data_IF_247430649069
#
_entry.id   IF_247430649069
#
_cell.length_a   1.000
_cell.length_b   1.000
_cell.length_c   1.000
_cell.angle_alpha   90.00
_cell.angle_beta   90.00
_cell.angle_gamma   90.00
#
_symmetry.space_group_name_H-M   'P 1'
#
loop_
_entity.id
_entity.type
_entity.pdbx_description
1 polymer ?
#
# COMPACT_ATOMS: atom_id res chain seq x y z
N UNK A 1 -1.37 -59.61 -77.60
CA UNK A 1 -1.59 -58.13 -78.55
C UNK A 1 -0.87 -57.00 -77.41
N UNK A 2 -0.76 -55.60 -78.74
CA UNK A 2 -0.93 -54.58 -77.77
C UNK A 2 -0.75 -53.96 -76.40
N UNK A 3 0.15 -53.03 -75.77
CA UNK A 3 0.92 -52.49 -76.89
C UNK A 3 1.99 -51.06 -75.66
N UNK A 4 3.04 -51.00 -75.35
CA UNK A 4 4.00 -50.15 -74.69
C UNK A 4 3.49 -48.60 -74.32
N UNK A 5 3.90 -48.31 -73.01
CA UNK A 5 4.69 -46.63 -72.49
C UNK A 5 4.27 -45.66 -73.30
N UNK A 6 4.16 -44.66 -72.36
CA UNK A 6 4.69 -43.09 -72.55
C UNK A 6 4.22 -42.49 -73.72
N UNK A 7 4.40 -40.84 -73.49
CA UNK A 7 5.31 -40.22 -72.52
C UNK A 7 4.18 -39.03 -71.52
N UNK A 8 4.87 -37.88 -71.46
CA UNK A 8 4.38 -36.83 -70.53
C UNK A 8 4.94 -35.67 -72.46
N UNK A 9 4.11 -34.89 -72.47
CA UNK A 9 4.66 -33.18 -72.09
C UNK A 9 4.28 -31.86 -72.23
N UNK A 10 5.03 -31.03 -71.88
CA UNK A 10 4.97 -28.99 -72.14
C UNK A 10 3.76 -28.55 -72.53
N UNK A 11 3.54 -27.53 -72.27
CA UNK A 11 2.38 -26.38 -72.33
C UNK A 11 3.13 -25.59 -73.74
N UNK A 12 2.18 -25.03 -74.21
CA UNK A 12 1.97 -24.00 -75.22
C UNK A 12 1.57 -23.18 -74.99
N UNK A 13 1.41 -22.03 -75.39
CA UNK A 13 1.03 -20.66 -74.88
C UNK A 13 -0.11 -19.90 -76.22
N UNK A 14 -0.53 -18.88 -76.17
CA UNK A 14 -1.46 -18.34 -76.96
C UNK A 14 -2.92 -18.57 -77.78
N UNK A 15 -3.64 -17.73 -77.75
CA UNK A 15 -5.14 -18.15 -78.70
C UNK A 15 -6.35 -17.36 -77.58
N UNK A 16 -6.93 -16.35 -77.71
CA UNK A 16 -8.10 -15.94 -77.51
C UNK A 16 -9.38 -16.29 -77.37
N UNK A 17 -9.88 -16.13 -76.63
CA UNK A 17 -11.60 -16.20 -76.92
C UNK A 17 -12.89 -15.47 -75.47
N UNK A 18 -13.50 -15.11 -75.53
CA UNK A 18 -14.18 -14.33 -74.57
C UNK A 18 -15.03 -15.28 -73.44
N UNK A 19 -15.29 -15.04 -72.48
CA UNK A 19 -16.67 -14.93 -71.89
C UNK A 19 -16.39 -14.46 -70.32
N UNK A 20 -17.52 -14.15 -69.66
CA UNK A 20 -18.18 -13.24 -68.76
C UNK A 20 -17.69 -13.38 -67.62
N UNK A 21 -16.64 -13.37 -66.92
CA UNK A 21 -16.93 -13.81 -65.34
C UNK A 21 -17.18 -12.66 -64.55
N UNK A 22 -18.40 -12.40 -63.62
CA UNK A 22 -19.22 -11.84 -63.26
C UNK A 22 -18.04 -12.29 -61.50
N UNK A 23 -17.34 -11.02 -61.44
CA UNK A 23 -16.64 -10.82 -60.13
C UNK A 23 -17.82 -10.50 -59.15
N UNK A 24 -17.93 -11.52 -58.56
CA UNK A 24 -18.38 -11.46 -57.20
C UNK A 24 -17.28 -11.02 -55.95
N UNK A 25 -16.79 -9.62 -56.21
CA UNK A 25 -16.19 -8.56 -55.54
C UNK A 25 -17.40 -8.87 -54.35
N UNK A 26 -16.59 -9.63 -53.27
CA UNK A 26 -16.83 -9.18 -51.70
C UNK A 26 -16.41 -8.29 -51.38
N UNK A 27 -17.01 -7.52 -51.49
CA UNK A 27 -17.24 -5.46 -50.86
C UNK A 27 -17.54 -6.29 -49.24
N UNK A 28 -16.40 -6.50 -48.49
CA UNK A 28 -15.92 -6.41 -47.43
C UNK A 28 -15.45 -5.34 -47.10
N UNK A 29 -16.80 -4.43 -46.41
CA UNK A 29 -16.89 -3.64 -45.97
C UNK A 29 -16.49 -4.03 -44.63
N UNK A 30 -14.73 -3.60 -44.56
CA UNK A 30 -14.11 -3.14 -43.42
C UNK A 30 -14.79 -2.25 -42.83
N UNK A 31 -15.65 -2.23 -41.57
CA UNK A 31 -16.91 -1.33 -41.33
C UNK A 31 -15.41 -1.19 -39.82
N UNK A 32 -14.91 0.63 -40.37
CA UNK A 32 -13.58 0.75 -39.44
C UNK A 32 -14.51 0.53 -38.18
N UNK A 33 -13.39 -0.14 -36.85
CA UNK A 33 -13.69 -0.52 -35.98
C UNK A 33 -13.80 0.87 -34.69
N UNK A 34 -14.80 2.02 -35.18
CA UNK A 34 -14.71 3.35 -34.89
C UNK A 34 -15.75 3.10 -33.41
N UNK A 35 -15.01 2.70 -32.16
CA UNK A 35 -15.54 2.08 -30.90
C UNK A 35 -15.96 3.93 -30.52
N UNK A 36 -15.96 4.71 -30.89
CA UNK A 36 -16.44 5.97 -30.71
C UNK A 36 -18.09 6.21 -30.81
N UNK A 37 -18.97 6.53 -30.22
CA UNK A 37 -20.17 6.73 -30.13
C UNK A 37 -20.21 8.04 -30.76
N UNK A 38 -21.37 8.27 -31.56
CA UNK A 38 -21.53 9.94 -32.52
C UNK A 38 -21.75 10.71 -30.72
N UNK A 39 -22.29 10.25 -29.77
CA UNK A 39 -22.10 10.58 -28.50
C UNK A 39 -21.16 11.43 -27.87
N UNK A 40 -19.36 10.53 -28.13
CA UNK A 40 -18.93 10.99 -27.62
C UNK A 40 -17.73 12.17 -28.19
N UNK A 41 -18.36 12.91 -29.18
CA UNK A 41 -18.21 14.09 -29.84
C UNK A 41 -18.61 15.47 -29.03
N UNK A 42 -19.80 15.22 -28.62
CA UNK A 42 -20.50 16.31 -27.52
C UNK A 42 -20.50 16.08 -26.21
N UNK A 43 -19.33 17.26 -25.52
CA UNK A 43 -19.26 17.57 -24.82
C UNK A 43 -20.06 18.03 -23.56
N UNK A 44 -20.80 17.10 -22.77
CA UNK A 44 -21.37 17.62 -21.50
C UNK A 44 -20.80 17.44 -19.57
N UNK A 45 -20.65 18.59 -19.23
CA UNK A 45 -20.13 19.75 -18.19
C UNK A 45 -20.57 19.12 -17.07
N UNK A 46 -20.12 18.65 -16.22
CA UNK A 46 -20.66 18.09 -14.63
C UNK A 46 -20.12 19.23 -13.97
N UNK A 47 -21.07 20.06 -13.18
CA UNK A 47 -20.62 21.25 -12.42
C UNK A 47 -20.92 20.35 -10.46
N UNK A 48 -19.79 21.05 -10.00
CA UNK A 48 -19.33 20.21 -8.68
C UNK A 48 -19.29 22.02 -7.83
N UNK A 49 -20.05 21.66 -6.39
CA UNK A 49 -19.91 22.42 -5.09
C UNK A 49 -21.17 23.47 -5.82
N UNK A 50 -21.95 23.81 -4.19
CA UNK A 50 -23.09 24.51 -4.09
C UNK A 50 -23.34 25.29 -5.26
N UNK A 51 -21.85 26.59 -5.25
CA UNK A 51 -21.69 27.77 -6.06
C UNK A 51 -21.82 27.44 -7.62
N UNK A 52 -21.20 26.40 -8.33
CA UNK A 52 -20.48 25.42 -9.26
C UNK A 52 -19.10 26.11 -10.19
N UNK A 53 -18.38 26.62 -8.78
CA UNK A 53 -17.03 26.81 -9.31
C UNK A 53 -16.30 26.12 -10.22
N UNK A 54 -16.50 24.95 -10.09
CA UNK A 54 -15.47 23.63 -11.10
C UNK A 54 -16.33 22.98 -11.63
N UNK A 55 -15.89 22.42 -12.72
CA UNK A 55 -16.86 21.52 -13.42
C UNK A 55 -15.53 20.19 -13.89
N UNK A 56 -16.16 19.36 -14.38
CA UNK A 56 -16.00 17.95 -15.36
C UNK A 56 -16.23 17.90 -16.40
N UNK A 57 -15.79 17.34 -17.46
CA UNK A 57 -16.33 16.93 -18.62
C UNK A 57 -16.84 15.32 -18.50
N UNK A 58 -17.84 14.73 -18.46
CA UNK A 58 -18.35 13.26 -18.15
C UNK A 58 -17.75 12.54 -19.27
N UNK A 59 -16.90 11.57 -18.42
CA UNK A 59 -16.08 10.38 -19.33
C UNK A 59 -17.40 9.10 -18.73
N UNK A 60 -17.35 8.61 -19.85
CA UNK A 60 -18.35 6.86 -19.90
C UNK A 60 -17.12 5.80 -19.56
N UNK A 61 -15.83 6.49 -19.82
CA UNK A 61 -15.34 5.61 -19.32
C UNK A 61 -14.46 5.13 -17.45
N UNK A 62 -14.59 6.36 -17.26
CA UNK A 62 -14.45 6.94 -15.43
C UNK A 62 -16.14 6.08 -14.47
N UNK A 63 -16.81 6.59 -15.19
CA UNK A 63 -18.33 6.08 -15.10
C UNK A 63 -18.08 4.69 -14.69
N UNK A 64 -18.26 3.96 -16.01
CA UNK A 64 -17.74 2.63 -16.66
C UNK A 64 -17.28 1.99 -15.07
N UNK A 65 -15.74 2.50 -14.84
CA UNK A 65 -14.71 1.66 -14.07
C UNK A 65 -15.51 2.25 -12.26
N UNK A 66 -16.26 3.16 -11.88
CA UNK A 66 -16.76 3.72 -10.80
C UNK A 66 -18.04 2.51 -10.99
N UNK A 67 -18.58 2.47 -11.69
CA UNK A 67 -20.36 1.24 -11.08
C UNK A 67 -19.38 -0.02 -11.35
N UNK A 68 -18.10 -0.51 -11.94
CA UNK A 68 -17.30 -1.82 -11.79
C UNK A 68 -17.16 -2.11 -10.19
N UNK A 69 -16.79 -0.97 -9.38
CA UNK A 69 -16.60 -1.11 -8.24
C UNK A 69 -17.80 -1.62 -7.24
N UNK A 70 -18.39 -1.15 -7.75
CA UNK A 70 -19.96 -1.25 -6.76
C UNK A 70 -20.65 -2.74 -7.26
N UNK A 71 -19.85 -3.76 -7.97
CA UNK A 71 -20.03 -5.32 -8.54
C UNK A 71 -20.97 -5.34 -9.88
N UNK A 72 -21.25 -4.22 -10.43
CA UNK A 72 -22.18 -4.00 -11.95
C UNK A 72 -21.05 -5.26 -12.90
N UNK A 73 -21.35 -5.55 -13.07
CA UNK A 73 -20.49 -6.69 -15.04
C UNK A 73 -20.18 -5.27 -15.72
N UNK A 74 -18.92 -5.75 -15.94
CA UNK A 74 -18.36 -4.81 -16.83
C UNK A 74 -19.38 -4.01 -18.16
N UNK A 75 -19.49 -5.27 -19.07
CA UNK A 75 -20.15 -4.93 -20.04
C UNK A 75 -21.60 -4.63 -19.57
N UNK A 76 -22.30 -3.98 -18.66
CA UNK A 76 -23.43 -3.18 -18.21
C UNK A 76 -23.13 -2.16 -17.92
N UNK A 77 -22.11 -1.77 -17.34
CA UNK A 77 -21.60 -0.58 -16.31
C UNK A 77 -21.02 -0.23 -17.59
N UNK A 78 -20.88 -0.45 -18.79
CA UNK A 78 -20.20 0.33 -20.18
C UNK A 78 -21.57 0.86 -20.85
N UNK A 79 -22.84 -0.45 -20.52
CA UNK A 79 -24.20 0.51 -21.29
C UNK A 79 -24.59 1.37 -20.62
N UNK A 80 -24.77 1.37 -18.99
CA UNK A 80 -25.39 2.26 -18.22
C UNK A 80 -24.88 3.74 -18.82
N UNK A 81 -23.20 3.85 -18.62
CA UNK A 81 -22.20 4.95 -18.56
C UNK A 81 -22.83 5.61 -20.06
N UNK A 82 -23.03 4.66 -21.21
CA UNK A 82 -23.61 5.29 -22.83
C UNK A 82 -25.01 5.34 -22.48
N UNK A 83 -25.84 5.02 -21.97
CA UNK A 83 -27.46 5.16 -21.63
C UNK A 83 -27.46 6.59 -21.05
N UNK A 84 -26.96 6.70 -20.30
CA UNK A 84 -26.76 7.96 -19.57
C UNK A 84 -26.49 9.12 -20.36
N UNK A 85 -24.88 8.99 -20.69
CA UNK A 85 -24.20 10.37 -22.08
C UNK A 85 -25.41 10.38 -23.07
N UNK A 86 -26.40 9.38 -23.42
CA UNK A 86 -26.95 9.62 -24.71
C UNK A 86 -28.17 10.44 -23.66
N UNK A 87 -29.18 10.12 -22.70
CA UNK A 87 -30.28 10.95 -21.81
C UNK A 87 -29.87 11.91 -21.72
N UNK A 88 -28.37 12.73 -21.35
CA UNK A 88 -27.77 14.05 -21.17
C UNK A 88 -28.42 14.68 -22.21
N UNK A 89 -27.88 14.42 -23.73
CA UNK A 89 -27.39 14.74 -24.88
C UNK A 89 -28.89 14.97 -26.02
N UNK A 90 -29.84 13.95 -25.59
CA UNK A 90 -30.98 13.94 -26.41
C UNK A 90 -31.70 14.95 -25.54
N UNK A 91 -31.09 15.35 -24.52
CA UNK A 91 -32.74 15.88 -23.61
C UNK A 91 -31.95 17.83 -23.30
N UNK A 92 -30.06 17.49 -24.67
CA UNK A 92 -29.82 18.83 -24.06
C UNK A 92 -29.27 19.43 -22.74
N UNK A 93 -29.37 17.85 -22.59
CA UNK A 93 -28.65 18.50 -20.81
C UNK A 93 -27.24 18.35 -20.99
N UNK A 94 -26.66 19.26 -21.37
CA UNK A 94 -25.29 19.81 -21.58
C UNK A 94 -24.50 20.23 -20.71
N UNK A 95 -25.03 20.74 -19.55
CA UNK A 95 -24.53 21.33 -18.17
C UNK A 95 -25.34 21.28 -17.09
N UNK A 96 -24.79 20.18 -15.86
CA UNK A 96 -25.44 19.53 -15.18
C UNK A 96 -24.85 19.43 -13.73
N UNK A 97 -25.73 19.49 -12.84
CA UNK A 97 -25.39 19.44 -11.37
C UNK A 97 -24.93 18.05 -10.93
N UNK A 98 -23.52 17.84 -10.23
CA UNK A 98 -23.22 16.69 -9.50
C UNK A 98 -24.44 15.71 -9.15
N UNK A 99 -25.84 16.32 -9.10
CA UNK A 99 -26.47 15.69 -7.97
C UNK A 99 -27.66 15.21 -9.34
N UNK A 100 -27.93 16.14 -10.19
CA UNK A 100 -28.83 15.73 -11.80
C UNK A 100 -28.08 14.89 -12.12
N UNK A 101 -26.85 14.50 -12.39
CA UNK A 101 -25.89 13.22 -12.64
C UNK A 101 -26.30 12.24 -12.28
N UNK A 102 -26.74 12.19 -10.82
CA UNK A 102 -26.43 11.17 -10.04
C UNK A 102 -28.30 10.44 -9.94
N UNK A 103 -28.39 11.79 -9.84
CA UNK A 103 -30.10 11.56 -9.91
C UNK A 103 -30.65 10.89 -11.15
N UNK A 104 -30.07 10.94 -12.10
CA UNK A 104 -30.44 9.76 -14.03
C UNK A 104 -29.66 8.92 -13.70
N UNK A 105 -28.13 8.87 -12.89
CA UNK A 105 -28.10 7.70 -12.61
C UNK A 105 -28.22 6.63 -12.10
N UNK A 106 -28.87 6.93 -11.25
CA UNK A 106 -29.66 5.80 -10.10
C UNK A 106 -30.77 5.69 -10.66
N UNK A 107 -31.86 6.29 -11.35
CA UNK A 107 -32.64 5.73 -12.14
C UNK A 107 -32.47 4.51 -13.49
N UNK A 108 -31.47 5.09 -13.94
CA UNK A 108 -30.75 4.01 -14.53
C UNK A 108 -30.18 2.62 -14.40
N UNK A 109 -29.67 2.74 -13.15
CA UNK A 109 -29.37 1.36 -12.32
C UNK A 109 -30.54 0.54 -12.20
N UNK A 110 -31.61 1.55 -11.53
CA UNK A 110 -32.74 0.87 -10.91
C UNK A 110 -33.19 0.26 -12.29
N UNK A 111 -33.51 1.03 -13.12
CA UNK A 111 -34.44 0.12 -14.31
C UNK A 111 -33.54 -1.08 -14.97
N UNK A 112 -32.53 -1.30 -15.08
CA UNK A 112 -31.39 -2.22 -15.05
C UNK A 112 -31.47 -3.18 -13.85
N UNK A 113 -32.00 -3.11 -12.90
CA UNK A 113 -32.42 -4.33 -11.98
C UNK A 113 -31.01 -4.07 -10.24
N UNK A 114 -30.30 -3.16 -10.61
CA UNK A 114 -29.29 -2.26 -9.70
C UNK A 114 -29.80 -1.61 -8.69
N UNK A 115 -30.66 -2.16 -7.93
CA UNK A 115 -31.56 -0.86 -6.85
C UNK A 115 -30.28 -0.92 -5.35
N UNK A 116 -30.57 -0.19 -4.28
CA UNK A 116 -30.52 0.74 -3.15
C UNK A 116 -29.00 -0.12 -3.19
N UNK A 117 -28.80 -1.80 -2.87
CA UNK A 117 -27.24 -1.92 -2.32
C UNK A 117 -26.12 -1.84 -3.54
N UNK A 118 -26.60 -1.20 -4.77
CA UNK A 118 -25.65 -0.86 -5.55
C UNK A 118 -25.15 0.77 -5.50
N UNK A 119 -26.72 1.13 -5.55
CA UNK A 119 -26.13 2.62 -5.43
C UNK A 119 -26.03 3.22 -3.58
N UNK A 120 -25.72 2.63 -2.78
CA UNK A 120 -25.40 2.66 -1.69
C UNK A 120 -23.74 2.56 -1.77
N UNK A 121 -22.91 1.25 -2.35
CA UNK A 121 -21.76 1.21 -2.89
C UNK A 121 -21.24 2.01 -3.76
N UNK A 122 -22.18 2.43 -4.70
CA UNK A 122 -21.35 3.88 -5.18
C UNK A 122 -21.06 5.12 -4.15
N UNK A 123 -22.20 5.92 -3.97
CA UNK A 123 -22.36 7.13 -2.59
C UNK A 123 -21.01 6.55 -1.49
N UNK A 124 -21.17 5.57 -1.08
CA UNK A 124 -19.90 5.01 -0.54
C UNK A 124 -18.09 5.04 -1.11
N UNK A 125 -18.59 4.46 -2.48
CA UNK A 125 -16.94 4.80 -2.85
C UNK A 125 -16.48 6.06 -3.34
N UNK A 126 -18.02 6.58 -3.76
CA UNK A 126 -17.34 8.34 -4.11
C UNK A 126 -17.19 9.06 -3.13
N UNK A 127 -17.81 8.41 -1.91
CA UNK A 127 -17.43 9.18 -0.79
C UNK A 127 -15.88 9.09 -0.51
N UNK A 128 -15.51 7.64 -0.12
CA UNK A 128 -14.28 7.12 0.35
C UNK A 128 -13.35 8.26 -0.61
N UNK A 129 -13.27 8.22 -2.07
CA UNK A 129 -12.58 8.83 -3.00
C UNK A 129 -12.67 9.99 -2.70
N UNK A 130 -13.63 10.94 -1.91
CA UNK A 130 -13.74 12.38 -1.61
C UNK A 130 -12.81 12.72 -0.67
N UNK A 131 -13.61 11.96 0.37
CA UNK A 131 -12.43 12.22 2.13
C UNK A 131 -11.62 12.09 1.80
N UNK A 132 -10.56 11.27 0.21
CA UNK A 132 -9.17 10.91 0.47
C UNK A 132 -8.74 9.86 1.57
N UNK A 133 -9.66 8.85 1.96
CA UNK A 133 -9.25 7.83 3.53
C UNK A 133 -8.49 7.14 2.93
N UNK A 134 -6.90 7.50 3.30
CA UNK A 134 -5.92 6.36 2.81
C UNK A 134 -6.21 4.94 3.22
N UNK A 135 -6.02 3.98 2.32
CA UNK A 135 -5.93 2.22 2.19
C UNK A 135 -4.66 2.20 1.61
N UNK A 136 -4.34 1.07 2.49
CA UNK A 136 -3.43 -0.04 2.52
C UNK A 136 -3.94 -1.53 2.45
N UNK A 137 -3.31 -2.03 1.53
CA UNK A 137 -4.23 -3.37 1.29
C UNK A 137 -2.91 -4.65 1.16
N UNK A 138 -2.32 -5.31 1.97
CA UNK A 138 -1.15 -6.27 1.98
C UNK A 138 -1.90 -7.40 1.67
N UNK A 139 -0.92 -7.92 0.66
CA UNK A 139 -1.26 -9.53 0.05
C UNK A 139 -0.19 -10.51 0.45
N UNK A 140 -0.42 -10.98 1.38
CA UNK A 140 1.13 -11.84 2.36
C UNK A 140 0.73 -13.21 1.80
N UNK A 141 2.18 -13.56 1.92
CA UNK A 141 2.22 -15.23 1.62
C UNK A 141 3.17 -15.89 0.46
N UNK A 142 3.55 -16.99 0.27
CA UNK A 142 4.80 -17.73 0.14
C UNK A 142 4.96 -17.50 -1.22
N UNK A 143 5.57 -18.60 -1.98
CA UNK A 143 5.39 -18.80 -3.79
C UNK A 143 4.38 -19.49 -4.15
N UNK A 144 4.17 -19.31 -5.15
CA UNK A 144 3.17 -19.92 -5.82
C UNK A 144 1.18 -20.02 -5.45
N UNK A 145 1.57 -18.99 -4.12
CA UNK A 145 0.05 -19.05 -3.88
C UNK A 145 -0.80 -18.16 -4.94
N UNK A 146 -0.69 -17.24 -5.61
CA UNK A 146 -1.25 -16.74 -6.72
C UNK A 146 -1.48 -15.28 -6.34
N UNK A 147 -0.45 -14.21 -5.15
CA UNK A 147 -0.37 -13.33 -4.68
C UNK A 147 -0.53 -12.58 -5.83
N UNK A 148 0.68 -12.39 -6.52
CA UNK A 148 0.47 -11.52 -7.82
C UNK A 148 -0.76 -10.75 -8.90
N UNK A 149 -1.50 -12.35 -8.55
CA UNK A 149 -3.03 -12.79 -9.69
C UNK A 149 -3.96 -11.95 -9.03
N UNK A 150 -4.06 -12.08 -8.06
CA UNK A 150 -5.00 -11.80 -7.16
C UNK A 150 -4.94 -9.98 -7.02
N UNK A 151 -3.87 -9.68 -6.72
CA UNK A 151 -3.35 -8.25 -6.21
C UNK A 151 -4.22 -7.59 -7.07
N UNK A 152 -3.48 -8.15 -8.58
CA UNK A 152 -3.73 -7.24 -10.17
C UNK A 152 -5.26 -7.31 -10.28
N UNK A 153 -5.58 -8.21 -10.07
CA UNK A 153 -7.30 -8.65 -10.72
C UNK A 153 -8.24 -7.79 -9.85
N UNK A 154 -7.60 -7.66 -8.21
CA UNK A 154 -8.49 -7.38 -7.27
C UNK A 154 -8.22 -5.28 -7.37
N UNK A 155 -6.84 -4.74 -8.03
CA UNK A 155 -6.58 -3.59 -8.27
C UNK A 155 -7.56 -2.94 -9.43
N UNK A 156 -7.51 -4.04 -10.81
CA UNK A 156 -8.24 -3.45 -11.52
C UNK A 156 -10.13 -3.47 -11.12
N UNK A 157 -10.37 -4.88 -10.36
CA UNK A 157 -11.66 -4.55 -9.63
C UNK A 157 -12.05 -3.38 -8.99
N UNK A 158 -11.62 -2.92 -8.27
CA UNK A 158 -11.76 -1.85 -6.99
C UNK A 158 -10.78 -0.46 -7.62
N UNK A 159 -10.68 -0.52 -8.85
CA UNK A 159 -10.07 0.68 -9.22
C UNK A 159 -9.26 1.57 -9.05
N UNK A 160 -7.91 0.37 -8.06
CA UNK A 160 -6.70 1.20 -7.40
C UNK A 160 -5.60 1.39 -8.52
N UNK A 161 -4.90 2.47 -8.28
CA UNK A 161 -3.99 2.97 -9.41
C UNK A 161 -2.89 1.92 -9.01
N UNK A 162 -2.51 1.56 -7.99
CA UNK A 162 -1.14 1.55 -7.30
C UNK A 162 -0.80 0.50 -6.71
N UNK A 163 -0.29 -0.46 -7.47
CA UNK A 163 0.44 -1.53 -6.92
C UNK A 163 1.94 -1.89 -7.08
N UNK A 164 2.02 -2.40 -5.60
CA UNK A 164 4.06 -2.47 -5.20
C UNK A 164 4.08 -3.80 -5.17
N UNK A 165 5.33 -4.78 -5.26
CA UNK A 165 5.98 -5.74 -5.17
C UNK A 165 6.93 -5.41 -4.31
N UNK A 166 6.93 -6.34 -3.37
CA UNK A 166 7.73 -6.29 -1.95
C UNK A 166 9.27 -6.58 -2.68
N UNK A 167 9.39 -7.89 -3.95
CA UNK A 167 10.43 -8.58 -4.49
C UNK A 167 11.19 -7.67 -5.49
N UNK A 168 10.05 -6.34 -6.00
CA UNK A 168 10.89 -5.40 -6.61
C UNK A 168 11.58 -4.60 -5.49
N UNK A 169 11.26 -4.69 -4.65
CA UNK A 169 12.08 -3.20 -3.44
C UNK A 169 13.13 -3.98 -2.71
N UNK A 170 13.14 -5.30 -2.52
CA UNK A 170 14.15 -6.35 -2.02
C UNK A 170 15.25 -6.27 -3.67
N UNK A 171 15.04 -6.40 -4.46
CA UNK A 171 16.17 -6.36 -5.37
C UNK A 171 16.49 -5.19 -5.71
N UNK A 172 15.68 -3.67 -5.61
CA UNK A 172 16.42 -2.61 -5.55
C UNK A 172 17.49 -1.86 -4.70
N UNK A 173 16.83 -2.73 -2.83
CA UNK A 173 17.65 -2.27 -1.80
C UNK A 173 18.89 -3.35 -1.98
N UNK A 174 18.75 -4.02 -2.55
CA UNK A 174 20.14 -5.40 -2.35
C UNK A 174 21.35 -4.94 -3.09
N UNK A 175 20.22 -4.02 -4.54
CA UNK A 175 21.66 -3.38 -5.27
C UNK A 175 21.95 -1.81 -5.09
N UNK A 176 21.55 -1.27 -3.81
CA UNK A 176 22.08 -0.21 -3.27
C UNK A 176 22.71 -0.59 -2.12
N UNK A 177 24.07 0.16 -2.04
CA UNK A 177 25.26 -0.67 -1.03
C UNK A 177 24.77 -0.62 0.38
N UNK A 178 23.99 -0.09 0.99
CA UNK A 178 23.83 0.43 2.40
C UNK A 178 22.67 -0.97 3.01
N UNK A 179 22.08 -1.57 2.40
CA UNK A 179 21.33 -2.36 2.41
C UNK A 179 21.34 -4.14 3.15
N UNK A 180 21.06 -4.36 4.14
CA UNK A 180 21.67 -5.41 4.33
C UNK A 180 20.75 -6.99 4.08
N UNK A 181 20.66 -7.29 2.90
CA UNK A 181 19.94 -8.08 2.12
C UNK A 181 21.30 -9.08 1.21
N UNK A 182 21.14 -10.45 1.16
CA UNK A 182 21.85 -11.30 0.79
C UNK A 182 21.05 -11.51 -1.27
N UNK A 183 21.76 -11.87 -1.55
CA UNK A 183 21.56 -12.57 -3.48
C UNK A 183 20.67 -14.01 -3.59
N UNK A 184 21.11 -14.77 -2.72
CA UNK A 184 20.37 -15.85 -2.33
C UNK A 184 19.09 -15.96 -1.70
N UNK A 185 17.71 -15.89 -2.11
CA UNK A 185 16.60 -15.71 -1.22
C UNK A 185 16.34 -16.18 -0.21
N UNK A 186 15.91 -15.78 1.48
CA UNK A 186 15.62 -16.53 2.70
C UNK A 186 15.77 -17.88 2.44
N UNK A 187 14.56 -18.19 1.76
CA UNK A 187 14.11 -19.70 1.54
C UNK A 187 15.44 -20.53 1.21
N UNK A 188 16.15 -20.15 0.31
CA UNK A 188 17.16 -20.98 -0.57
C UNK A 188 17.98 -21.29 0.33
N UNK A 189 18.10 -20.74 1.50
CA UNK A 189 19.61 -20.81 2.46
C UNK A 189 19.64 -21.95 3.61
N UNK A 190 20.48 -22.70 3.90
CA UNK A 190 20.66 -23.50 4.94
C UNK A 190 20.20 -22.76 6.33
N UNK A 191 19.66 -23.41 7.07
CA UNK A 191 19.65 -23.07 8.59
C UNK A 191 19.49 -24.01 9.71
N UNK A 192 19.77 -23.84 10.72
CA UNK A 192 20.02 -25.34 11.97
C UNK A 192 18.49 -25.02 12.44
N UNK A 193 17.24 -24.05 12.50
CA UNK A 193 16.16 -24.16 13.03
C UNK A 193 15.24 -24.09 12.27
N UNK A 194 14.32 -23.80 12.71
CA UNK A 194 12.46 -22.88 11.66
C UNK A 194 12.66 -21.64 11.98
N UNK A 195 13.48 -21.51 13.81
CA UNK A 195 13.24 -19.94 14.56
C UNK A 195 14.54 -18.88 13.94
N UNK A 196 15.71 -19.65 13.61
CA UNK A 196 16.43 -18.80 12.86
C UNK A 196 15.85 -18.71 11.46
N UNK A 197 15.25 -19.45 10.44
CA UNK A 197 14.79 -18.82 9.45
C UNK A 197 13.49 -17.96 9.09
N UNK A 198 13.02 -18.17 10.02
CA UNK A 198 11.50 -17.46 10.56
C UNK A 198 12.14 -15.70 11.28
N UNK A 199 13.24 -15.99 11.78
CA UNK A 199 14.21 -14.51 12.24
C UNK A 199 14.82 -13.79 11.41
N UNK A 200 15.30 -14.61 10.57
CA UNK A 200 15.87 -13.68 9.18
C UNK A 200 14.91 -13.20 8.40
N UNK A 201 14.09 -14.10 8.09
CA UNK A 201 12.90 -13.68 7.26
C UNK A 201 12.46 -12.39 7.93
N UNK A 202 11.61 -12.23 9.05
CA UNK A 202 11.35 -11.44 9.57
C UNK A 202 12.28 -10.14 9.56
N UNK A 203 13.91 -10.16 9.67
CA UNK A 203 14.58 -9.03 9.59
C UNK A 203 14.89 -8.32 7.54
N UNK A 204 14.33 -9.53 6.99
CA UNK A 204 14.34 -9.33 5.53
C UNK A 204 13.49 -7.80 5.57
N UNK A 205 11.85 -8.47 6.14
CA UNK A 205 10.80 -7.74 5.51
C UNK A 205 10.63 -7.01 6.75
N UNK A 206 11.89 -6.44 7.80
CA UNK A 206 12.00 -5.20 8.50
C UNK A 206 12.69 -3.82 7.61
N UNK A 207 14.13 -4.83 6.95
CA UNK A 207 14.31 -3.95 5.56
C UNK A 207 13.49 -3.38 4.49
N UNK A 208 12.87 -4.33 4.20
CA UNK A 208 11.95 -4.17 2.91
C UNK A 208 10.64 -3.11 3.47
N UNK A 209 10.48 -3.27 4.30
CA UNK A 209 9.46 -2.02 5.07
C UNK A 209 10.25 -0.82 5.18
N UNK A 210 11.42 -0.25 5.43
CA UNK A 210 12.09 0.84 5.55
C UNK A 210 12.20 1.21 3.91
N UNK A 211 12.53 0.53 2.81
CA UNK A 211 12.19 1.31 1.36
C UNK A 211 10.96 1.54 1.10
N UNK A 212 9.67 0.86 1.57
CA UNK A 212 8.60 0.73 1.42
C UNK A 212 7.83 1.84 2.11
N UNK A 213 8.47 2.99 3.53
CA UNK A 213 8.32 3.75 3.97
C UNK A 213 7.95 5.01 3.40
N UNK A 214 8.53 5.40 2.14
CA UNK A 214 8.14 6.62 1.17
C UNK A 214 6.89 6.74 0.70
N UNK A 215 6.50 5.49 -0.35
CA UNK A 215 5.29 5.12 -0.16
C UNK A 215 4.69 5.41 0.49
N UNK A 216 4.33 4.19 1.64
CA UNK A 216 2.98 4.52 2.49
C UNK A 216 3.09 5.45 2.98
N UNK A 217 3.52 7.07 3.70
CA UNK A 217 3.91 7.89 4.02
C UNK A 217 3.72 9.05 3.32
N UNK A 218 3.57 8.89 1.69
CA UNK A 218 2.86 9.51 0.84
C UNK A 218 1.29 8.94 0.33
N UNK A 219 1.05 7.43 0.63
CA UNK A 219 -0.12 6.88 0.49
C UNK A 219 -0.77 7.76 1.95
N UNK A 220 -0.92 7.70 2.99
CA UNK A 220 -0.85 8.32 4.02
C UNK A 220 -1.39 9.72 3.83
N UNK A 221 -0.40 10.79 3.59
CA UNK A 221 -0.46 12.19 3.51
C UNK A 221 -1.97 12.71 1.96
N UNK A 222 -1.54 11.75 0.78
CA UNK A 222 -2.13 12.26 -0.24
C UNK A 222 -3.99 11.42 0.03
N UNK A 223 -4.05 10.37 0.69
CA UNK A 223 -5.22 9.54 0.81
C UNK A 223 -5.06 8.67 0.02
N UNK A 224 -4.86 8.25 -1.13
CA UNK A 224 -4.34 7.27 -2.27
C UNK A 224 -4.82 6.06 -1.73
N UNK A 225 -5.39 5.25 -2.25
CA UNK A 225 -5.26 3.96 -1.74
C UNK A 225 -4.19 3.40 -2.84
N UNK A 226 -3.20 2.21 -1.90
CA UNK A 226 -2.32 1.15 -2.42
C UNK A 226 -2.44 -0.45 -1.99
N UNK A 227 -2.00 -1.26 -3.07
CA UNK A 227 -2.04 -2.53 -3.02
C UNK A 227 -0.72 -3.09 -2.70
N UNK A 228 -0.07 -3.13 -1.65
CA UNK A 228 1.56 -3.84 -1.69
C UNK A 228 1.00 -5.54 -1.80
N UNK A 229 1.77 -5.81 -2.25
CA UNK A 229 2.03 -7.67 -2.11
C UNK A 229 3.40 -8.37 -2.29
N UNK A 230 3.41 -9.45 -1.91
CA UNK A 230 4.84 -10.19 -2.15
C UNK A 230 5.09 -11.27 -0.93
N UNK A 231 6.36 -11.78 -1.14
CA UNK A 231 6.66 -12.67 0.23
C UNK A 231 7.43 -11.88 1.35
N UNK A 232 7.98 -11.04 0.99
CA UNK A 232 8.32 -10.43 2.46
C UNK A 232 8.00 -9.26 2.63
N UNK A 233 6.35 -9.92 3.50
CA UNK A 233 5.37 -8.88 3.92
C UNK A 233 5.21 -9.40 5.16
N UNK A 234 5.96 -9.53 6.28
CA UNK A 234 5.61 -9.91 7.99
C UNK A 234 4.30 -8.79 8.31
N UNK A 235 3.33 -9.46 8.32
CA UNK A 235 1.97 -8.69 8.57
C UNK A 235 2.29 -7.82 10.53
N UNK A 236 2.92 -8.13 11.15
CA UNK A 236 3.26 -7.67 12.26
C UNK A 236 3.66 -6.20 12.74
N UNK A 237 4.59 -6.08 11.36
CA UNK A 237 5.76 -4.76 11.26
C UNK A 237 4.24 -3.41 10.96
N UNK A 238 2.85 -4.19 10.08
CA UNK A 238 2.23 -3.03 9.76
C UNK A 238 0.80 -2.94 10.90
N UNK A 239 1.05 -4.01 12.00
CA UNK A 239 -0.09 -4.43 12.76
C UNK A 239 0.07 -3.40 13.76
N UNK A 240 1.53 -3.12 14.13
CA UNK A 240 1.90 -1.81 15.16
C UNK A 240 1.35 -0.75 15.31
N UNK A 241 0.40 0.09 15.99
CA UNK A 241 -0.20 1.55 15.96
C UNK A 241 0.84 2.38 16.42
N UNK A 242 0.34 3.65 14.95
CA UNK A 242 1.30 5.15 15.53
C UNK A 242 2.07 5.32 16.68
N UNK A 243 1.79 4.73 18.05
CA UNK A 243 1.99 5.04 19.32
C UNK A 243 3.17 5.17 19.69
N UNK A 244 4.14 4.69 18.72
CA UNK A 244 5.82 4.29 18.98
C UNK A 244 6.40 5.16 17.64
N UNK A 245 6.37 6.63 17.60
CA UNK A 245 7.10 7.69 17.03
C UNK A 245 8.41 7.34 16.89
N UNK A 246 9.43 7.29 15.77
CA UNK A 246 10.47 6.48 15.46
C UNK A 246 11.69 7.19 16.20
N UNK A 247 11.29 8.21 16.91
CA UNK A 247 12.25 8.85 18.13
C UNK A 247 12.92 8.20 19.16
N UNK A 248 11.43 7.28 20.13
CA UNK A 248 12.15 6.53 21.04
C UNK A 248 13.37 5.27 20.84
N UNK A 249 13.41 4.65 19.63
CA UNK A 249 14.17 3.84 19.92
C UNK A 249 16.11 4.14 19.49
N UNK A 250 16.14 5.14 19.64
CA UNK A 250 17.75 5.75 19.89
C UNK A 250 18.07 6.73 21.06
N UNK A 251 16.95 6.81 22.17
CA UNK A 251 17.65 6.78 23.48
C UNK A 251 18.00 5.89 24.18
N UNK A 252 17.97 4.36 24.24
CA UNK A 252 18.15 3.23 24.99
C UNK A 252 19.75 2.44 24.38
N UNK A 253 20.28 2.52 23.54
CA UNK A 253 21.08 2.15 22.68
C UNK A 253 22.52 3.23 22.59
N UNK A 254 22.62 4.08 23.53
CA UNK A 254 23.83 5.41 23.43
C UNK A 254 24.37 4.55 24.88
N UNK A 255 24.45 3.12 25.04
CA UNK A 255 25.20 2.71 26.40
C UNK A 255 26.31 1.88 26.91
N UNK A 256 26.81 1.67 25.73
CA UNK A 256 28.56 1.04 25.52
C UNK A 256 29.01 1.15 24.80
N UNK A 257 30.69 1.15 24.80
CA UNK A 257 31.47 1.66 23.76
C UNK A 257 32.18 0.14 23.21
N UNK A 258 33.04 -0.22 22.59
CA UNK A 258 33.67 -1.03 21.83
C UNK A 258 35.29 -1.30 22.40
N UNK A 259 35.36 -3.22 22.86
CA UNK A 259 36.49 -3.76 22.78
C UNK A 259 37.60 -3.74 22.59
N UNK A 260 38.92 -3.99 23.35
CA UNK A 260 39.84 -4.79 23.13
C UNK A 260 40.48 -5.31 24.68
N UNK A 261 41.17 -6.76 24.63
CA UNK A 261 41.19 -7.32 23.62
C UNK A 261 42.28 -8.91 24.92
N UNK A 262 41.63 -10.12 24.53
CA UNK A 262 42.87 -11.48 24.67
C UNK A 262 43.56 -11.82 25.94
N UNK A 263 43.66 -13.10 26.03
CA UNK A 263 44.38 -13.05 27.37
C UNK A 263 45.70 -13.94 27.39
N UNK A 264 45.72 -14.21 28.76
CA UNK A 264 46.96 -15.71 28.90
C UNK A 264 46.82 -16.11 30.04
N UNK A 265 47.16 -17.31 30.45
CA UNK A 265 47.78 -17.47 31.53
C UNK A 265 48.87 -17.63 32.85
N UNK A 266 48.69 -18.69 34.14
CA UNK A 266 49.90 -19.31 35.13
C UNK A 266 51.25 -18.12 35.81
N UNK A 267 51.40 -18.91 36.47
CA UNK A 267 52.68 -18.87 37.04
C UNK A 267 53.25 -17.95 37.72
N UNK A 268 53.84 -17.83 39.12
CA UNK A 268 54.98 -17.28 39.99
C UNK A 268 55.89 -17.13 39.54
N UNK A 269 56.64 -15.82 39.96
CA UNK A 269 58.06 -16.19 40.68
C UNK A 269 58.48 -14.46 41.34
N UNK A 270 59.32 -14.60 42.48
CA UNK A 270 60.63 -13.78 43.04
C UNK A 270 61.12 -12.65 42.28
N UNK A 271 61.23 -11.69 43.26
CA UNK A 271 62.62 -10.83 43.12
C UNK A 271 62.85 -9.87 41.41
N UNK A 272 63.27 -9.21 41.84
CA UNK A 272 64.46 -7.86 42.87
C UNK A 272 63.80 -6.23 42.79
N UNK A 273 63.85 -5.53 43.83
CA UNK A 273 65.29 -4.39 44.35
C UNK A 273 65.81 -3.93 43.04
N UNK A 274 65.98 -2.52 42.97
CA UNK A 274 65.54 -1.16 44.08
C UNK A 274 65.81 -0.43 43.90
N UNK A 275 65.70 0.89 44.95
CA UNK A 275 66.32 2.26 44.68
C UNK A 275 65.12 3.41 43.55
N UNK A 276 65.36 4.31 44.24
CA UNK A 276 65.92 5.23 45.25
C UNK A 276 65.03 6.30 45.90
N UNK A 277 64.82 7.35 47.12
CA UNK A 277 64.42 8.15 47.80
C UNK A 277 63.03 8.48 47.34
N UNK A 278 62.47 9.41 47.99
CA UNK A 278 62.25 9.89 49.16
C UNK A 278 61.35 10.36 50.58
N UNK A 279 61.53 10.20 51.51
CA UNK A 279 60.67 10.75 53.17
C UNK A 279 59.61 11.97 52.92
N UNK A 280 58.71 12.00 53.76
CA UNK A 280 57.80 11.05 54.76
C UNK A 280 56.25 11.90 54.95
N UNK A 281 55.88 11.64 55.73
CA UNK A 281 55.59 10.34 56.75
C UNK A 281 54.38 9.73 56.54
N UNK A 282 53.84 8.58 57.54
CA UNK A 282 52.97 8.86 59.17
C UNK A 282 52.10 10.58 59.02
N UNK A 283 51.35 10.32 59.81
CA UNK A 283 50.37 9.26 60.60
C UNK A 283 48.91 9.45 60.49
N UNK A 284 47.88 8.59 61.01
CA UNK A 284 47.89 7.47 61.50
C UNK A 284 46.69 7.16 62.39
N UNK A 285 45.41 6.41 61.62
CA UNK A 285 44.06 6.42 62.58
C UNK A 285 43.25 6.87 62.51
N UNK A 286 41.93 6.81 62.80
CA UNK A 286 41.15 5.70 63.12
C UNK A 286 39.72 6.00 63.00
N UNK A 287 38.91 4.72 63.04
CA UNK A 287 37.63 3.99 64.03
C UNK A 287 37.27 5.57 64.57
N UNK A 288 35.71 5.54 64.81
CA UNK A 288 34.72 4.29 64.55
C UNK A 288 33.21 4.95 65.10
N UNK A 289 32.30 4.40 64.59
CA UNK A 289 30.75 4.28 64.59
C UNK A 289 30.03 5.65 65.04
N UNK A 290 28.53 5.05 64.63
CA UNK A 290 27.65 6.07 65.33
C UNK A 290 26.97 7.84 64.77
N UNK A 291 25.76 8.12 65.07
CA UNK A 291 24.61 7.78 65.23
C UNK A 291 23.25 8.46 65.29
N UNK A 292 22.21 8.74 65.00
CA UNK A 292 20.70 9.26 65.04
C UNK A 292 20.62 10.51 65.49
N UNK A 293 19.63 10.81 65.25
CA UNK A 293 18.41 12.44 65.48
C UNK A 293 19.17 13.76 64.58
N UNK A 294 18.21 14.64 64.77
CA UNK A 294 16.82 14.79 65.07
C UNK A 294 16.26 16.27 65.60
N UNK A 295 15.24 16.51 64.20
CA UNK A 295 14.24 17.52 64.79
C UNK A 295 14.54 19.25 64.70
N UNK A 296 13.81 19.86 64.73
CA UNK A 296 13.40 21.65 64.82
C UNK A 296 14.19 22.46 64.13
N UNK A 297 13.40 23.54 63.79
CA UNK A 297 11.84 24.19 63.77
C UNK A 297 12.24 25.73 63.34
N UNK A 298 11.26 26.48 62.86
CA UNK A 298 10.86 28.01 62.73
C UNK A 298 12.01 29.18 61.57
N UNK A 299 11.54 30.20 61.21
CA UNK A 299 10.33 30.84 60.78
C UNK A 299 10.10 31.23 59.37
N UNK A 300 9.81 32.48 58.89
CA UNK A 300 9.29 33.85 59.39
C UNK A 300 8.33 34.42 58.14
N UNK A 301 7.96 35.82 58.34
CA UNK A 301 6.40 36.48 57.89
C UNK A 301 6.44 36.85 55.92
N UNK A 302 5.44 36.94 55.59
CA UNK A 302 5.19 37.52 54.46
C UNK A 302 5.28 39.48 54.21
N UNK A 303 4.74 39.99 52.93
CA UNK A 303 4.06 40.76 52.75
C UNK A 303 3.61 41.75 50.74
N UNK A 304 2.78 41.62 50.55
CA UNK A 304 2.04 42.93 50.01
C UNK A 304 3.13 43.39 48.27
N UNK A 305 2.21 44.01 47.54
CA UNK A 305 0.80 44.14 47.22
C UNK A 305 0.74 44.94 46.02
N UNK A 306 -0.40 44.25 44.87
CA UNK A 306 -1.23 45.40 43.91
C UNK A 306 -1.34 46.62 43.05
N UNK A 307 -1.58 46.44 41.91
CA UNK A 307 -2.84 46.52 41.27
C UNK A 307 -2.78 47.67 40.49
N UNK A 308 -3.53 48.16 39.32
CA UNK A 308 -4.04 49.59 38.97
C UNK A 308 -2.83 49.85 37.31
N UNK A 309 -3.49 50.10 36.19
CA UNK A 309 -5.01 51.00 35.72
C UNK A 309 -5.13 50.54 34.43
N UNK A 310 -6.48 51.12 34.02
CA UNK A 310 -6.83 51.06 32.70
C UNK A 310 -6.81 52.26 31.93
N UNK A 311 -6.98 52.64 30.72
CA UNK A 311 -7.39 53.76 29.59
C UNK A 311 -8.03 53.44 28.49
N UNK A 312 -8.45 54.54 27.62
CA UNK A 312 -9.05 54.54 26.54
C UNK A 312 -8.70 55.79 25.39
N UNK A 313 -9.29 55.40 24.36
CA UNK A 313 -9.05 56.63 22.89
C UNK A 313 -7.69 56.53 22.56
N UNK A 314 -7.41 57.16 21.13
CA UNK A 314 -8.73 57.02 19.86
C UNK A 314 -8.09 57.84 18.31
N UNK A 315 -8.75 57.23 17.57
CA UNK A 315 -8.92 58.18 16.12
C UNK A 315 -7.53 58.26 15.40
N UNK A 316 -7.62 58.44 14.49
CA UNK A 316 -7.47 58.69 13.11
C UNK A 316 -5.83 59.49 12.33
N UNK A 317 -6.10 59.00 11.11
CA UNK A 317 -5.42 60.28 10.05
C UNK A 317 -3.60 59.86 9.77
N UNK A 318 -3.98 59.98 8.55
CA UNK A 318 -2.11 60.23 8.18
C UNK A 318 -1.54 59.64 7.14
N UNK A 319 -1.80 59.98 5.99
CA UNK A 319 -0.97 59.21 4.10
C UNK A 319 0.38 59.78 4.33
N UNK A 320 1.49 58.77 3.99
CA UNK A 320 2.25 59.25 2.93
C UNK A 320 3.25 58.20 3.00
N UNK A 321 3.75 57.79 1.75
CA UNK A 321 4.85 56.18 1.40
C UNK A 321 6.29 56.82 1.13
N UNK A 322 7.37 55.52 1.81
CA UNK A 322 8.10 55.49 1.43
C UNK A 322 8.84 54.16 1.53
N UNK A 323 9.48 53.98 0.13
CA UNK A 323 9.75 52.08 -0.05
C UNK A 323 10.98 51.71 0.60
N UNK A 324 10.43 50.72 1.47
CA UNK A 324 11.82 49.69 1.60
C UNK A 324 11.03 47.93 1.47
N UNK A 325 12.06 46.87 1.59
CA UNK A 325 12.11 45.71 1.44
C UNK A 325 13.33 45.18 2.66
N UNK A 326 12.29 43.80 3.24
CA UNK A 326 12.81 42.65 3.81
C UNK A 326 13.29 43.48 5.60
N UNK A 327 13.31 42.64 6.18
CA UNK A 327 13.11 41.30 6.76
C UNK A 327 11.93 40.97 7.23
N UNK A 328 12.03 39.27 7.18
CA UNK A 328 11.41 38.49 8.39
C UNK A 328 10.97 38.59 9.72
N UNK A 329 9.41 38.91 9.97
CA UNK A 329 9.18 38.17 10.93
C UNK A 329 8.27 36.80 11.03
N UNK A 330 8.53 35.81 11.46
CA UNK A 330 8.17 34.28 11.15
C UNK A 330 6.63 34.38 12.42
N UNK A 331 5.48 34.74 11.72
CA UNK A 331 4.43 34.84 12.78
C UNK A 331 4.06 33.25 12.94
N UNK A 332 3.95 32.93 14.25
CA UNK A 332 3.17 31.49 14.75
C UNK A 332 1.80 31.38 14.81
N UNK A 333 1.73 31.20 13.26
CA UNK A 333 0.28 30.56 13.28
C UNK A 333 0.34 29.21 13.83
N UNK A 334 0.02 28.48 15.01
CA UNK A 334 -0.53 27.42 15.37
C UNK A 334 -0.92 26.42 14.13
N UNK A 335 -0.53 25.72 13.57
CA UNK A 335 -1.25 24.71 12.64
C UNK A 335 -1.95 23.97 13.49
N UNK A 336 -2.74 23.47 14.05
CA UNK A 336 -3.26 22.49 14.82
C UNK A 336 -3.90 21.55 13.68
N UNK A 337 -3.30 20.72 13.22
CA UNK A 337 -3.66 19.81 12.30
C UNK A 337 -4.64 19.05 12.68
N UNK A 338 -5.93 19.35 11.54
CA UNK A 338 -6.49 19.08 11.28
C UNK A 338 -6.37 17.14 11.52
N UNK A 339 -7.11 16.14 12.24
CA UNK A 339 -6.76 14.98 12.20
C UNK A 339 -7.54 14.72 10.71
N UNK A 340 -6.18 14.02 10.01
CA UNK A 340 -7.06 13.17 8.80
C UNK A 340 -7.65 11.87 9.15
N UNK A 341 -8.39 11.37 7.94
CA UNK A 341 -9.50 10.28 8.21
C UNK A 341 -8.35 9.08 8.33
N UNK A 342 -9.05 8.09 9.53
CA UNK A 342 -7.89 7.26 9.82
C UNK A 342 -7.87 6.46 8.85
N UNK A 343 -6.51 6.02 8.54
CA UNK A 343 -6.24 5.14 7.80
C UNK A 343 -6.56 3.79 7.58
N UNK A 344 -7.01 2.88 6.61
CA UNK A 344 -8.00 1.67 6.42
C UNK A 344 -6.54 0.80 6.27
N UNK A 345 -6.11 -0.01 7.06
CA UNK A 345 -5.22 -0.92 6.65
C UNK A 345 -5.80 -2.97 6.67
N UNK A 346 -5.79 -3.23 5.60
CA UNK A 346 -6.33 -4.27 5.26
C UNK A 346 -4.89 -5.30 5.16
N UNK A 347 -4.73 -6.54 5.99
CA UNK A 347 -3.69 -7.58 6.19
C UNK A 347 -4.59 -9.08 5.67
N UNK A 348 -4.39 -9.26 4.18
CA UNK A 348 -5.00 -10.57 4.05
C UNK A 348 -3.20 -11.41 3.43
N UNK A 349 -3.22 -12.57 4.39
CA UNK A 349 -2.68 -13.59 4.22
C UNK A 349 -2.91 -14.53 2.66
N UNK A 350 -2.67 -15.07 2.08
CA UNK A 350 -2.93 -15.56 0.91
C UNK A 350 -2.19 -17.31 1.61
N UNK A 351 -3.13 -18.48 1.68
CA UNK A 351 -2.47 -19.78 1.31
C UNK A 351 -3.53 -20.67 0.17
N UNK A 352 -2.66 -22.08 0.26
CA UNK A 352 -3.25 -22.87 -0.94
C UNK A 352 -3.33 -24.53 -0.33
N UNK A 353 -3.97 -24.99 -0.40
CA UNK A 353 -4.40 -26.59 0.12
C UNK A 353 -2.65 -27.71 -0.22
N UNK A 354 -2.44 -27.98 0.89
CA UNK A 354 -0.52 -28.60 0.59
C UNK A 354 -0.16 -29.11 -0.24
N UNK A 355 -1.19 -29.69 -1.13
CA UNK A 355 -1.40 -30.77 -1.80
C UNK A 355 -1.16 -29.56 -3.57
N UNK A 356 -1.91 -28.98 -3.44
CA UNK A 356 -1.76 -27.77 -4.38
C UNK A 356 -1.13 -27.45 -4.64
N UNK A 357 -0.32 -26.51 -3.06
CA UNK A 357 1.08 -25.79 -3.16
C UNK A 357 1.94 -26.77 -3.03
N UNK A 358 2.42 -27.32 -2.80
CA UNK A 358 3.64 -28.27 -3.17
C UNK A 358 3.72 -28.64 -4.47
N UNK A 359 2.79 -29.46 -5.57
CA UNK A 359 2.74 -29.41 -6.99
C UNK A 359 3.28 -28.76 -7.61
N UNK A 360 2.19 -26.93 -7.09
CA UNK A 360 3.06 -25.89 -7.69
C UNK A 360 4.09 -25.23 -7.51
N UNK A 361 4.88 -25.64 -5.89
CA UNK A 361 5.96 -25.46 -5.81
C UNK A 361 7.20 -26.30 -6.37
N UNK A 362 7.13 -27.48 -7.02
CA UNK A 362 7.80 -28.67 -7.32
C UNK A 362 8.06 -28.00 -8.49
N UNK A 363 7.09 -27.88 -9.67
CA UNK A 363 6.60 -27.37 -11.26
C UNK A 363 7.45 -26.12 -11.29
N UNK A 364 7.55 -24.86 -10.50
CA UNK A 364 8.27 -23.44 -9.75
C UNK A 364 9.64 -23.85 -9.95
N UNK A 365 9.97 -24.49 -8.61
CA UNK A 365 11.60 -24.93 -9.09
C UNK A 365 12.23 -25.55 -9.99
N UNK A 366 11.65 -26.79 -10.44
CA UNK A 366 12.09 -27.56 -12.05
C UNK A 366 12.04 -26.20 -13.20
N UNK A 367 10.97 -25.40 -13.12
CA UNK A 367 10.76 -24.23 -14.34
C UNK A 367 12.10 -23.27 -14.27
N UNK A 368 12.93 -23.13 -12.72
CA UNK A 368 13.53 -22.23 -12.73
C UNK A 368 15.44 -22.88 -12.20
N UNK A 369 15.59 -24.59 -12.84
CA UNK A 369 16.64 -25.18 -12.17
C UNK A 369 17.10 -25.47 -13.22
N UNK A 370 16.44 -25.25 -14.09
CA UNK A 370 17.11 -25.58 -15.83
C UNK A 370 18.43 -24.90 -16.18
N UNK A 371 18.78 -23.89 -15.71
CA UNK A 371 20.37 -23.76 -15.99
C UNK A 371 21.07 -24.49 -14.90
N UNK A 372 21.32 -25.32 -13.73
CA UNK A 372 21.87 -26.14 -12.69
C UNK A 372 21.29 -27.13 -12.15
N UNK A 373 22.56 -28.18 -12.05
CA UNK A 373 22.26 -29.46 -11.47
C UNK A 373 21.81 -29.55 -9.98
N UNK A 374 20.57 -28.92 -9.21
CA UNK A 374 20.33 -28.80 -7.72
C UNK A 374 19.81 -30.16 -7.43
N UNK A 375 20.45 -31.14 -6.89
CA UNK A 375 20.22 -31.89 -6.11
C UNK A 375 18.83 -32.62 -5.29
N UNK A 376 18.10 -33.25 -5.38
CA UNK A 376 16.86 -33.41 -4.98
C UNK A 376 16.49 -32.82 -3.38
N UNK A 377 17.70 -33.60 -2.52
CA UNK A 377 17.45 -33.29 -0.88
C UNK A 377 17.19 -31.27 -1.03
N UNK A 378 17.61 -30.93 -2.05
CA UNK A 378 17.83 -29.04 -1.92
C UNK A 378 16.50 -28.43 -2.14
N UNK A 379 15.70 -29.92 -3.20
CA UNK A 379 14.37 -29.16 -3.29
C UNK A 379 13.44 -28.88 -1.88
N UNK A 380 13.42 -30.46 -1.16
CA UNK A 380 12.79 -30.74 0.03
C UNK A 380 12.93 -29.85 0.96
N UNK A 381 14.48 -29.48 0.64
CA UNK A 381 14.84 -28.62 2.11
C UNK A 381 14.18 -26.80 1.77
N UNK A 382 14.04 -26.83 0.46
CA UNK A 382 13.58 -25.24 -0.22
C UNK A 382 11.97 -25.21 -0.06
N UNK A 383 10.94 -26.20 -0.19
CA UNK A 383 10.05 -26.67 -0.15
C UNK A 383 9.24 -26.22 1.48
N UNK A 384 10.50 -27.15 2.19
CA UNK A 384 10.36 -27.36 3.93
C UNK A 384 10.35 -25.57 4.05
N UNK A 385 10.95 -24.78 4.06
CA UNK A 385 11.56 -23.75 3.97
C UNK A 385 10.51 -22.52 4.15
N UNK A 386 10.20 -23.10 2.75
CA UNK A 386 8.98 -21.97 2.42
C UNK A 386 7.41 -22.67 2.88
N UNK A 387 6.79 -23.38 3.58
CA UNK A 387 6.07 -24.45 4.29
C UNK A 387 6.37 -23.90 5.90
N UNK A 388 7.99 -23.41 6.29
CA UNK A 388 7.52 -22.76 7.42
C UNK A 388 7.24 -21.52 7.62
N UNK A 389 7.69 -20.71 6.59
CA UNK A 389 7.28 -19.03 6.20
C UNK A 389 5.52 -19.17 6.24
N UNK A 390 5.29 -20.15 5.11
CA UNK A 390 3.48 -20.11 5.24
C UNK A 390 2.96 -20.63 6.55
N UNK A 391 3.05 -21.05 7.57
CA UNK A 391 2.74 -21.21 8.45
C UNK A 391 2.88 -20.39 9.45
N UNK A 392 3.87 -19.65 9.66
CA UNK A 392 4.14 -18.27 10.17
C UNK A 392 2.95 -17.12 9.95
N UNK A 393 3.49 -17.19 8.60
CA UNK A 393 2.81 -16.25 8.13
C UNK A 393 1.02 -16.21 8.75
N UNK A 394 0.03 -17.85 8.63
CA UNK A 394 -0.87 -18.46 8.79
C UNK A 394 -1.25 -18.09 10.48
N UNK A 395 -0.31 -18.11 10.98
CA UNK A 395 -0.46 -18.28 12.77
C UNK A 395 -1.11 -16.96 13.50
N UNK A 396 -0.90 -15.82 12.16
CA UNK A 396 -1.44 -14.74 12.82
C UNK A 396 -2.79 -14.42 12.38
N UNK A 397 -3.91 -15.96 11.94
CA UNK A 397 -5.03 -15.58 12.06
C UNK A 397 -5.78 -15.80 13.57
N UNK A 398 -4.88 -16.44 13.91
CA UNK A 398 -5.30 -16.14 15.95
C UNK A 398 -5.05 -14.62 16.59
N UNK A 399 -4.32 -13.91 15.59
CA UNK A 399 -4.52 -12.63 16.11
C UNK A 399 -5.95 -11.40 14.86
N UNK A 400 -6.45 -12.35 14.50
CA UNK A 400 -7.95 -11.59 13.76
C UNK A 400 -7.56 -11.51 12.04
N UNK A 401 -6.14 -11.85 11.51
CA UNK A 401 -6.29 -11.79 9.98
C UNK A 401 -6.76 -12.20 9.45
N UNK A 402 -7.68 -11.75 7.89
CA UNK A 402 -7.92 -12.39 7.15
C UNK A 402 -7.30 -13.26 6.40
N UNK A 403 -7.51 -14.51 6.58
CA UNK A 403 -6.56 -15.68 6.11
C UNK A 403 -7.16 -16.41 4.78
N UNK A 404 -7.11 -16.27 3.35
CA UNK A 404 -7.95 -16.65 2.44
C UNK A 404 -7.53 -18.05 1.70
N UNK A 405 -7.83 -19.02 1.39
CA UNK A 405 -7.86 -19.89 0.87
C UNK A 405 -7.81 -19.43 -0.81
N UNK A 406 -6.75 -19.86 -1.59
CA UNK A 406 -6.61 -19.90 -2.75
C UNK A 406 -6.72 -21.47 -3.63
N UNK A 407 -7.39 -21.66 -4.02
CA UNK A 407 -7.41 -22.43 -5.08
C UNK A 407 -7.69 -22.50 -6.72
N UNK A 408 -7.34 -22.96 -7.75
CA UNK A 408 -7.38 -22.98 -9.47
C UNK A 408 -8.68 -23.26 -9.63
N UNK A 409 -9.56 -23.61 -9.13
CA UNK A 409 -10.67 -23.85 -9.48
C UNK A 409 -11.47 -23.48 -9.21
N UNK A 410 -11.61 -22.34 -7.17
CA UNK A 410 -12.57 -21.53 -6.91
C UNK A 410 -11.90 -19.85 -7.00
N UNK A 411 -10.83 -19.90 -7.88
CA UNK A 411 -10.43 -18.43 -8.05
C UNK A 411 -11.61 -17.35 -8.22
N UNK A 412 -12.23 -17.26 -8.87
CA UNK A 412 -13.42 -16.41 -9.21
C UNK A 412 -14.01 -16.05 -8.01
N UNK A 413 -14.61 -16.58 -7.35
CA UNK A 413 -14.97 -17.00 -6.35
C UNK A 413 -14.16 -16.25 -5.13
N UNK A 414 -12.98 -16.60 -5.01
CA UNK A 414 -12.07 -15.92 -3.76
C UNK A 414 -12.21 -14.76 -3.99
N UNK A 415 -11.61 -14.26 -5.38
CA UNK A 415 -11.99 -12.58 -5.84
C UNK A 415 -13.05 -12.14 -5.62
N UNK A 416 -14.72 -12.59 -5.97
CA UNK A 416 -15.45 -12.18 -5.58
C UNK A 416 -15.74 -11.66 -3.75
N UNK A 417 -15.02 -12.84 -2.91
CA UNK A 417 -15.33 -12.86 -1.38
C UNK A 417 -14.33 -11.74 -1.22
N UNK A 418 -13.18 -11.41 -1.70
CA UNK A 418 -12.43 -10.28 -1.24
C UNK A 418 -12.67 -8.98 -1.79
N UNK A 419 -13.39 -8.69 -2.75
CA UNK A 419 -13.76 -7.49 -2.88
C UNK A 419 -15.00 -7.18 -2.48
N UNK A 420 -15.60 -7.88 -1.99
CA UNK A 420 -17.31 -7.78 -0.32
C UNK A 420 -16.24 -7.60 0.75
N UNK A 421 -14.90 -8.34 1.05
CA UNK A 421 -14.37 -8.26 2.50
C UNK A 421 -13.98 -6.82 2.50
N UNK A 422 -13.10 -6.21 1.00
CA UNK A 422 -12.55 -5.07 1.26
C UNK A 422 -13.85 -4.09 0.86
N UNK A 423 -14.85 -4.12 0.98
CA UNK A 423 -16.07 -2.96 0.96
C UNK A 423 -16.25 -2.48 2.06
N UNK A 424 -16.73 -3.65 2.54
CA UNK A 424 -17.00 -3.90 3.69
C UNK A 424 -15.99 -3.11 4.42
N UNK A 425 -14.50 -3.11 4.57
CA UNK A 425 -13.62 -2.23 5.34
C UNK A 425 -13.64 -1.11 4.89
N UNK A 426 -13.70 -0.77 3.64
CA UNK A 426 -14.57 0.69 3.20
C UNK A 426 -15.22 1.32 4.09
N UNK A 427 -16.02 0.62 4.13
CA UNK A 427 -17.56 0.92 4.49
C UNK A 427 -17.81 1.18 6.80
N UNK A 428 -16.97 0.48 7.35
CA UNK A 428 -16.58 0.36 8.38
C UNK A 428 -15.94 1.90 8.48
N UNK A 429 -14.45 2.24 7.84
CA UNK A 429 -13.38 2.95 7.73
C UNK A 429 -13.79 4.54 7.61
N UNK A 430 -14.76 4.31 6.49
CA UNK A 430 -15.61 5.61 6.41
C UNK A 430 -16.39 5.70 6.90
N UNK A 431 -17.26 5.21 7.55
CA UNK A 431 -18.48 5.56 9.24
C UNK A 431 -17.96 5.88 10.69
N UNK A 432 -16.42 5.70 10.92
CA UNK A 432 -16.15 6.10 11.63
C UNK A 432 -15.70 6.82 11.91
N UNK A 433 -14.88 7.89 10.91
CA UNK A 433 -14.00 9.32 10.35
C UNK A 433 -15.64 10.15 10.61
N UNK A 434 -17.17 9.35 10.14
CA UNK A 434 -18.08 10.50 9.99
C UNK A 434 -18.66 11.03 11.43
N UNK A 435 -18.42 10.26 12.99
CA UNK A 435 -19.24 10.27 13.62
C UNK A 435 -18.39 11.39 15.00
N UNK A 436 -17.49 11.61 14.84
CA UNK A 436 -16.55 12.23 15.34
C UNK A 436 -16.26 13.97 14.51
N UNK A 437 -16.58 13.94 13.52
CA UNK A 437 -17.14 15.06 12.96
C UNK A 437 -18.53 15.88 13.36
N UNK A 438 -19.73 14.91 13.62
CA UNK A 438 -20.53 15.46 13.96
C UNK A 438 -20.75 15.99 15.86
N UNK A 439 -19.93 15.05 16.37
CA UNK A 439 -19.62 15.51 18.14
C UNK A 439 -19.01 16.23 18.16
N UNK A 440 -18.15 17.24 17.25
CA UNK A 440 -17.42 18.50 17.64
C UNK A 440 -18.79 19.68 16.68
N UNK A 441 -19.50 19.12 16.00
CA UNK A 441 -20.87 20.19 15.58
C UNK A 441 -21.78 20.51 16.66
N UNK A 442 -21.74 20.04 17.39
CA UNK A 442 -22.76 20.31 18.87
C UNK A 442 -22.30 20.85 20.27
N UNK A 443 -21.06 21.58 19.86
CA UNK A 443 -20.40 22.29 20.67
C UNK A 443 -19.77 23.37 21.32
N UNK A 444 -20.53 24.56 20.20
CA UNK A 444 -20.40 26.04 20.00
C UNK A 444 -21.59 26.76 20.38
#
# INVERSE_FOLDING_TARGET
MRKEKEPMPSSPASGEESDEKQSFSSKNKFSSRNASSKYDFVKVKVWLGDNADHYYVLSRFLLSRMLTVTKIPNHVAIKIALELKKLLIDNSLLDVSQSDLEVNLFKLMERRGYGEEYINRYKMMTRFHHQRVPLVILVCGTACVGKSTIATQLAQRLNLPNVLQTDMVYELLRTSTDAPLASTPVWTRDFNSSEELITEFCRECRVVRKGLAGDLKKAMKDGKPIIIEGIHLDPSIYLVDDEKSPAAIQAENKGMNSTSAAPDDSATVQTENTNEGSHDENHGGSRTLSSTEGISMDQVDAVSNNVASINLAGSTSGHEGAASLKEIEADKKIVTKKSGPKPIIVPIVLKMAEFDHKALLEEWICSRTFTEKCPDKDKDKLIANLKTIQDYLCSFTSQGLTVVNVSATTFPQTLDWLHNHLLQCIEQGTSLGSNEHVAQAGAE
#
